data_IF_692401055798
#
_entry.id   IF_692401055798
#
_cell.length_a   1.000
_cell.length_b   1.000
_cell.length_c   1.000
_cell.angle_alpha   90.00
_cell.angle_beta   90.00
_cell.angle_gamma   90.00
#
_symmetry.space_group_name_H-M   'P 1'
#
loop_
_entity.id
_entity.type
_entity.pdbx_description
1 polymer ?
#
# COMPACT_ATOMS: atom_id res chain seq x y z
N UNK A 1 3.92 11.42 -6.97
CA UNK A 1 3.30 12.52 -6.34
C UNK A 1 4.02 12.92 -5.03
N UNK A 2 3.69 14.09 -4.42
CA UNK A 2 4.03 14.62 -3.31
C UNK A 2 3.37 13.88 -2.33
N UNK A 3 1.98 13.81 -2.25
CA UNK A 3 1.32 13.55 -0.73
C UNK A 3 2.01 12.18 -1.09
N UNK A 4 2.43 11.14 -1.48
CA UNK A 4 2.75 9.92 -1.57
C UNK A 4 4.00 9.43 -0.80
N UNK A 5 4.82 10.82 -1.10
CA UNK A 5 6.23 10.47 -1.13
C UNK A 5 6.38 11.24 0.98
N UNK A 6 5.95 12.44 0.94
CA UNK A 6 5.31 12.15 2.70
C UNK A 6 4.84 11.37 3.25
N UNK A 7 3.77 10.53 2.94
CA UNK A 7 3.41 9.40 3.58
C UNK A 7 4.11 8.10 3.91
N UNK A 8 5.19 8.08 2.76
CA UNK A 8 6.25 6.98 2.63
C UNK A 8 7.10 7.69 4.04
N UNK A 9 7.53 8.94 3.98
CA UNK A 9 8.46 9.34 5.29
C UNK A 9 8.03 9.42 6.50
N UNK A 10 6.43 9.53 6.29
CA UNK A 10 5.78 9.49 8.14
C UNK A 10 6.02 8.48 8.23
N UNK A 11 5.21 6.89 7.08
CA UNK A 11 5.74 5.65 7.95
C UNK A 11 6.86 5.06 8.04
N UNK A 12 7.74 5.59 7.59
CA UNK A 12 9.29 5.37 8.18
C UNK A 12 9.55 6.34 9.81
N UNK A 13 9.39 7.05 9.74
CA UNK A 13 10.10 8.20 10.68
C UNK A 13 9.06 8.44 11.73
N UNK A 14 7.45 8.18 11.60
CA UNK A 14 6.84 8.60 12.64
C UNK A 14 6.92 7.26 14.13
N UNK A 15 6.33 7.95 15.23
CA UNK A 15 5.83 6.82 16.10
C UNK A 15 5.48 6.07 15.90
N UNK A 16 5.79 4.43 16.43
CA UNK A 16 4.78 3.56 16.41
C UNK A 16 3.61 3.57 16.45
N UNK A 17 2.57 4.17 17.65
CA UNK A 17 1.49 4.83 18.15
C UNK A 17 0.94 5.49 16.92
N UNK A 18 1.06 6.28 16.11
CA UNK A 18 0.72 7.63 15.47
C UNK A 18 1.09 6.68 13.74
N UNK A 19 1.58 6.01 13.07
CA UNK A 19 1.31 5.40 12.13
C UNK A 19 0.39 5.05 11.50
N UNK A 20 -0.89 5.14 11.86
CA UNK A 20 -2.13 5.63 11.54
C UNK A 20 -2.45 7.03 11.51
N UNK A 21 -1.81 7.41 11.82
CA UNK A 21 -2.41 9.22 12.14
C UNK A 21 -2.32 9.99 10.67
N UNK A 22 -2.11 10.01 9.84
CA UNK A 22 -1.73 10.47 8.75
C UNK A 22 -3.23 10.83 7.69
N UNK A 23 -3.56 11.47 6.89
CA UNK A 23 -4.62 11.49 5.60
C UNK A 23 -3.74 11.66 4.44
N UNK A 24 -4.22 10.97 3.56
CA UNK A 24 -3.74 10.71 2.06
C UNK A 24 -5.23 10.83 0.97
N UNK A 25 -5.04 11.14 -0.19
CA UNK A 25 -6.31 11.24 -0.92
C UNK A 25 -6.58 9.91 -1.41
N UNK A 26 -7.60 9.60 -1.93
CA UNK A 26 -7.83 7.94 -2.34
C UNK A 26 -6.85 7.92 -3.65
N UNK A 27 -6.39 8.74 -4.35
CA UNK A 27 -5.67 8.38 -5.85
C UNK A 27 -4.22 8.24 -5.25
N UNK A 28 -3.76 9.09 -4.46
CA UNK A 28 -2.09 8.98 -3.78
C UNK A 28 -2.19 7.41 -2.93
N UNK A 29 -3.50 7.08 -2.32
CA UNK A 29 -3.42 5.84 -1.26
C UNK A 29 -3.47 4.70 -1.88
N UNK A 30 -3.83 4.73 -3.57
CA UNK A 30 -3.66 3.76 -4.37
C UNK A 30 -2.28 3.42 -5.25
N UNK A 31 -1.56 4.60 -5.37
CA UNK A 31 -0.46 4.41 -5.32
C UNK A 31 0.81 4.25 -4.84
N UNK A 32 0.25 4.64 -3.41
CA UNK A 32 1.34 3.85 -1.92
C UNK A 32 0.91 2.68 -2.08
N UNK A 33 -0.29 2.13 -2.13
CA UNK A 33 -0.21 0.68 -1.95
C UNK A 33 0.11 0.04 -2.71
N UNK A 34 0.29 -0.07 -3.87
CA UNK A 34 0.90 -0.88 -5.65
C UNK A 34 2.71 -0.36 -5.02
N UNK A 35 3.16 0.76 -4.84
CA UNK A 35 4.17 0.73 -4.02
C UNK A 35 5.08 0.32 -3.17
N UNK A 36 4.30 0.21 -2.15
CA UNK A 36 4.63 -0.63 -0.77
C UNK A 36 4.83 -1.81 -1.04
N UNK A 37 3.44 -2.63 -1.97
CA UNK A 37 3.62 -4.28 -2.36
C UNK A 37 5.13 -4.18 -2.83
N UNK A 38 5.33 -3.70 -4.49
CA UNK A 38 6.26 -3.69 -5.03
C UNK A 38 7.59 -3.97 -4.29
N UNK A 39 7.65 -2.96 -3.77
CA UNK A 39 8.81 -2.45 -2.68
C UNK A 39 8.89 -3.88 -1.82
N UNK A 40 7.77 -4.20 -1.16
CA UNK A 40 7.63 -5.50 -0.10
C UNK A 40 7.97 -7.28 -1.13
N UNK A 41 7.65 -6.99 -2.57
CA UNK A 41 8.06 -7.86 -3.35
C UNK A 41 9.40 -8.24 -3.79
N UNK A 42 9.83 -7.24 -3.91
CA UNK A 42 11.36 -6.95 -4.20
C UNK A 42 12.02 -7.54 -3.50
N UNK A 43 11.92 -6.44 -2.33
CA UNK A 43 12.57 -7.27 -1.11
C UNK A 43 12.98 -8.81 -0.67
N UNK A 44 12.11 -8.78 -0.89
CA UNK A 44 11.85 -10.78 -0.74
C UNK A 44 11.87 -11.66 -1.34
N UNK A 45 11.87 -11.03 -2.62
CA UNK A 45 12.33 -11.98 -3.99
C UNK A 45 10.85 -13.17 -4.29
N UNK A 46 9.92 -12.79 -4.12
CA UNK A 46 9.06 -13.61 -3.52
C UNK A 46 7.78 -13.06 -3.81
N UNK A 47 6.33 -13.66 -3.99
CA UNK A 47 5.12 -13.47 -4.31
C UNK A 47 5.00 -13.97 -2.73
N UNK A 48 3.46 -13.42 -2.89
CA UNK A 48 2.43 -14.08 -2.17
C UNK A 48 1.11 -14.47 -1.82
N UNK A 49 1.10 -15.16 -2.27
CA UNK A 49 -0.38 -16.27 -2.74
C UNK A 49 -1.13 -16.06 -1.82
N UNK A 50 -1.14 -15.20 -0.77
CA UNK A 50 -2.50 -14.99 0.12
C UNK A 50 -2.89 -13.78 -0.71
N UNK A 51 -2.18 -12.66 -0.62
CA UNK A 51 -2.68 -11.50 -1.23
C UNK A 51 -2.80 -11.71 -2.59
N UNK A 52 -2.63 -12.83 -3.45
CA UNK A 52 -3.05 -12.80 -4.70
C UNK A 52 -4.47 -13.40 -4.54
N UNK A 53 -4.78 -14.21 -3.62
CA UNK A 53 -6.15 -14.77 -3.32
C UNK A 53 -6.71 -13.27 -2.81
N UNK A 54 -6.40 -12.45 -1.67
CA UNK A 54 -7.57 -11.39 -0.88
C UNK A 54 -7.68 -10.26 -2.52
N UNK A 55 -7.00 -10.33 -3.35
CA UNK A 55 -6.96 -9.36 -4.79
C UNK A 55 -8.14 -9.98 -5.19
N UNK A 56 -7.99 -11.52 -5.59
CA UNK A 56 -8.96 -12.39 -6.33
C UNK A 56 -10.18 -12.06 -6.07
N UNK A 57 -10.65 -11.82 -4.82
CA UNK A 57 -11.73 -11.69 -4.13
C UNK A 57 -12.88 -10.39 -4.70
N UNK A 58 -11.56 -9.21 -4.82
CA UNK A 58 -12.45 -8.16 -5.08
C UNK A 58 -12.49 -7.53 -6.61
N UNK A 59 -11.60 -8.74 -7.54
CA UNK A 59 -11.20 -9.26 -8.74
C UNK A 59 -12.96 -9.10 -9.57
N UNK A 60 -13.76 -9.48 -8.91
CA UNK A 60 -15.17 -9.99 -9.38
C UNK A 60 -16.43 -8.80 -8.85
N UNK A 61 -15.87 -7.75 -7.98
CA UNK A 61 -16.19 -6.26 -7.49
C UNK A 61 -16.39 -5.35 -8.86
N UNK A 62 -15.46 -4.99 -9.59
CA UNK A 62 -15.61 -4.60 -10.70
C UNK A 62 -16.54 -5.16 -12.44
N UNK A 63 -17.03 -6.02 -11.79
CA UNK A 63 -17.98 -6.36 -12.52
C UNK A 63 -19.52 -7.18 -12.49
N UNK A 64 -19.65 -6.41 -11.58
CA UNK A 64 -21.08 -6.13 -10.39
C UNK A 64 -21.36 -4.74 -10.63
#
# INVERSE_FOLDING_TARGET
>A
TPAVLEAMRYICLCEPKRLFSFRIGEDALKLLMNLTEAYLATQLERGFSTLDFYKSLFIGEKYV
#
